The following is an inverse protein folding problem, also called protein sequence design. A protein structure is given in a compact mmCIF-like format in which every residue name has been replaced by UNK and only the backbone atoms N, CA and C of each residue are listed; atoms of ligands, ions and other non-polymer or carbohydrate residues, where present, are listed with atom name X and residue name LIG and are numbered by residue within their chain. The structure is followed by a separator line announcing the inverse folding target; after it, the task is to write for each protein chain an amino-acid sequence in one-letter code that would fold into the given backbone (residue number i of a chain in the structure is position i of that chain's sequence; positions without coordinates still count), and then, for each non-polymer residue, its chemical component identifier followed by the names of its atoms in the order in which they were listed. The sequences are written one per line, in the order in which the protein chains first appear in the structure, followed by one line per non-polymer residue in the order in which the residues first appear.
data_IF_305716438538
#
_entry.id   IF_305716438538
#
_cell.length_a   1.000
_cell.length_b   1.000
_cell.length_c   1.000
_cell.angle_alpha   90.00
_cell.angle_beta   90.00
_cell.angle_gamma   90.00
#
_symmetry.space_group_name_H-M   'P 1'
#
loop_
_entity.id
_entity.type
_entity.pdbx_description
1 polymer ?
#
# COMPACT_ATOMS: atom_id res chain seq x y z
N UNK A 1 -10.50 -2.35 -8.16
CA UNK A 1 -10.76 -0.74 -8.11
C UNK A 1 -10.48 -0.23 -7.43
N UNK A 2 -10.17 0.86 -7.52
CA UNK A 2 -9.67 1.97 -6.72
C UNK A 2 -10.38 3.29 -7.59
N UNK A 3 -11.35 4.25 -6.44
CA UNK A 3 -11.56 5.43 -6.77
C UNK A 3 -10.87 6.24 -5.82
N UNK A 4 -11.01 7.68 -6.37
CA UNK A 4 -10.78 8.93 -6.18
C UNK A 4 -11.89 9.35 -5.22
N UNK A 5 -11.80 10.24 -4.01
CA UNK A 5 -12.74 10.98 -3.56
C UNK A 5 -12.19 11.90 -2.74
N UNK A 6 -12.73 13.19 -3.62
CA UNK A 6 -12.22 14.36 -3.30
C UNK A 6 -13.18 14.82 -1.74
N UNK A 7 -12.24 15.40 -1.01
CA UNK A 7 -12.71 15.76 0.35
C UNK A 7 -14.31 16.36 -0.02
N UNK A 8 -14.41 17.61 -0.09
CA UNK A 8 -15.75 17.76 -0.82
C UNK A 8 -16.79 16.99 -0.91
N UNK A 9 -16.18 15.83 -1.50
CA UNK A 9 -17.65 14.47 -1.91
C UNK A 9 -17.53 13.56 -0.49
N UNK A 10 -16.83 13.74 0.51
CA UNK A 10 -16.79 12.68 1.17
C UNK A 10 -18.23 12.58 2.15
N UNK A 11 -19.02 11.66 2.14
CA UNK A 11 -20.13 11.23 2.83
C UNK A 11 -20.48 10.18 3.38
N UNK A 12 -21.38 9.75 4.10
CA UNK A 12 -21.62 8.46 4.88
C UNK A 12 -21.95 7.40 3.66
N UNK A 13 -22.62 7.72 2.73
CA UNK A 13 -23.29 6.91 1.39
C UNK A 13 -22.17 6.38 0.47
N UNK A 14 -20.86 7.51 0.17
CA UNK A 14 -20.10 7.31 -0.82
C UNK A 14 -18.81 6.74 0.17
N UNK A 15 -18.74 6.88 1.70
CA UNK A 15 -18.04 5.88 2.28
C UNK A 15 -17.72 4.64 2.82
N UNK A 16 -19.54 4.35 2.55
CA UNK A 16 -20.05 2.77 2.48
C UNK A 16 -19.87 2.19 1.23
N UNK A 17 -19.73 2.77 -0.23
CA UNK A 17 -19.44 2.22 -1.41
C UNK A 17 -17.64 1.28 -1.31
N UNK A 18 -17.08 1.65 -0.45
CA UNK A 18 -15.24 1.39 -0.44
C UNK A 18 -15.20 0.11 0.48
N UNK A 19 -14.38 -1.04 0.01
CA UNK A 19 -14.59 -2.32 1.61
C UNK A 19 -13.04 -1.68 2.52
N UNK A 20 -12.30 -0.54 2.08
CA UNK A 20 -11.19 0.13 2.54
C UNK A 20 -10.88 1.70 2.22
N UNK A 21 -11.08 2.36 2.94
CA UNK A 21 -10.35 4.26 2.71
C UNK A 21 -8.87 4.05 2.41
N UNK A 22 -7.92 4.51 2.04
CA UNK A 22 -6.78 4.85 2.42
C UNK A 22 -6.97 6.80 2.14
N UNK A 23 -5.92 7.15 3.12
CA UNK A 23 -5.23 8.40 3.22
C UNK A 23 -3.69 8.03 3.20
N UNK A 24 -3.21 8.57 1.65
CA UNK A 24 -2.14 8.59 2.11
C UNK A 24 -1.35 10.08 1.94
N UNK A 25 -0.67 10.11 2.94
CA UNK A 25 -0.25 11.91 3.41
C UNK A 25 -1.32 13.03 3.38
N UNK A 26 -2.81 12.15 3.43
CA UNK A 26 -3.26 13.61 3.87
C UNK A 26 -3.39 14.39 4.99
N UNK A 27 -2.23 15.55 4.66
CA UNK A 27 -1.90 16.26 5.85
C UNK A 27 -3.06 17.01 6.64
N UNK A 28 -4.14 17.90 5.49
CA UNK A 28 -4.88 18.33 6.08
C UNK A 28 -6.57 17.32 6.20
N UNK A 29 -7.25 17.72 7.23
CA UNK A 29 -8.30 16.81 7.02
C UNK A 29 -9.52 17.99 8.16
N UNK A 30 -10.42 18.21 7.48
CA UNK A 30 -11.83 18.99 8.09
C UNK A 30 -12.43 17.72 9.48
N UNK A 31 -13.02 18.61 10.34
CA UNK A 31 -13.36 17.42 11.42
C UNK A 31 -14.77 16.94 11.36
N UNK A 32 -15.40 17.36 9.89
CA UNK A 32 -16.09 16.67 9.55
C UNK A 32 -16.36 15.83 8.37
N UNK A 33 -15.10 15.92 7.93
CA UNK A 33 -14.31 14.93 7.53
C UNK A 33 -13.56 13.52 8.50
N UNK A 34 -13.63 13.83 9.38
CA UNK A 34 -12.88 13.22 10.76
C UNK A 34 -13.90 12.51 11.24
N UNK A 35 -15.22 12.99 11.43
CA UNK A 35 -16.50 12.65 11.92
C UNK A 35 -17.01 11.59 11.30
N UNK A 36 -17.11 11.89 9.95
CA UNK A 36 -17.34 10.73 9.28
C UNK A 36 -16.30 9.57 8.83
N UNK A 37 -14.95 9.39 8.79
CA UNK A 37 -14.69 8.64 9.10
C UNK A 37 -14.06 7.76 10.44
N UNK A 38 -14.73 8.56 11.47
CA UNK A 38 -15.02 8.08 12.53
C UNK A 38 -16.38 6.72 12.94
N UNK A 39 -17.71 7.26 12.41
CA UNK A 39 -18.82 6.93 12.15
C UNK A 39 -18.33 5.21 11.00
N UNK A 40 -17.51 5.71 10.22
CA UNK A 40 -17.27 4.51 9.23
C UNK A 40 -16.61 3.50 9.96
N UNK A 41 -15.65 3.71 9.96
CA UNK A 41 -14.61 2.62 10.82
C UNK A 41 -15.63 2.24 12.30
N UNK A 42 -16.12 2.97 13.16
CA UNK A 42 -16.90 2.50 14.33
C UNK A 42 -17.95 1.36 13.50
N UNK A 43 -18.47 1.43 12.69
CA UNK A 43 -19.46 0.81 12.07
C UNK A 43 -19.04 -0.61 11.22
N UNK A 44 -17.99 -0.61 10.88
CA UNK A 44 -16.92 -2.22 10.33
C UNK A 44 -16.04 -1.52 9.20
N UNK A 45 -15.83 -0.76 9.45
CA UNK A 45 -15.38 0.27 8.12
C UNK A 45 -13.71 0.24 8.28
N UNK A 46 -12.88 0.08 7.01
CA UNK A 46 -11.30 -0.16 7.12
C UNK A 46 -10.73 0.91 6.75
N UNK A 47 -9.70 1.19 7.49
CA UNK A 47 -8.69 2.51 7.38
C UNK A 47 -7.44 2.12 7.48
N UNK A 48 -6.45 3.06 6.30
CA UNK A 48 -5.23 2.41 6.34
C UNK A 48 -4.65 4.13 5.98
N UNK A 49 -4.02 4.59 7.16
CA UNK A 49 -3.43 6.16 7.46
C UNK A 49 -2.22 5.99 7.31
N UNK A 50 -1.34 6.90 6.58
CA UNK A 50 -0.05 7.00 6.03
C UNK A 50 0.63 8.70 6.67
N UNK A 51 1.54 8.22 7.11
CA UNK A 51 2.49 9.44 7.54
C UNK A 51 2.00 10.98 8.33
N UNK A 52 1.99 11.79 7.63
CA UNK A 52 1.79 13.22 8.75
C UNK A 52 0.37 13.23 8.43
N UNK A 53 -0.99 12.74 7.90
CA UNK A 53 -1.96 12.49 7.86
C UNK A 53 -2.76 13.76 8.77
N UNK A 54 -3.15 14.49 8.63
CA UNK A 54 -4.19 14.89 9.58
C UNK A 54 -3.32 15.76 11.26
N UNK A 55 -2.00 16.10 10.56
CA UNK A 55 -1.38 16.54 11.68
C UNK A 55 -1.31 18.53 11.22
N UNK A 56 -2.07 19.38 10.12
CA UNK A 56 -2.21 20.49 9.96
C UNK A 56 -4.24 20.50 9.71
N UNK A 57 -4.22 21.70 10.33
CA UNK A 57 -5.52 22.44 10.30
C UNK A 57 -5.79 22.66 8.54
N UNK A 58 -6.72 23.66 8.35
CA UNK A 58 -7.26 24.30 7.52
C UNK A 58 -6.99 25.28 7.19
N UNK A 59 -5.77 25.73 8.16
CA UNK A 59 -5.00 26.97 7.68
C UNK A 59 -3.80 26.81 7.26
N UNK A 60 -3.25 24.94 7.33
CA UNK A 60 -2.01 24.83 7.53
C UNK A 60 -1.38 24.52 8.71
N UNK A 61 -1.80 25.22 9.69
CA UNK A 61 -1.19 25.65 11.19
C UNK A 61 -1.24 23.76 11.52
N UNK A 62 -0.10 23.49 12.07
CA UNK A 62 0.56 22.33 12.69
C UNK A 62 -0.51 22.10 13.92
N UNK A 63 -1.01 21.10 14.06
CA UNK A 63 -1.70 20.64 15.06
C UNK A 63 -0.51 19.90 16.10
N UNK A 64 -1.01 19.83 17.54
CA UNK A 64 -0.15 19.01 18.74
C UNK A 64 -0.45 17.62 18.74
N UNK A 65 -1.43 17.06 17.89
CA UNK A 65 -1.83 15.65 17.87
C UNK A 65 -2.31 15.36 16.52
N UNK A 66 -2.56 14.41 15.82
CA UNK A 66 -3.10 13.78 14.69
C UNK A 66 -4.86 14.19 14.77
N UNK A 67 -5.76 14.73 14.02
CA UNK A 67 -7.30 14.75 13.89
C UNK A 67 -7.92 13.81 14.15
N UNK A 68 -6.89 12.33 13.83
CA UNK A 68 -7.38 10.71 13.44
C UNK A 68 -6.99 10.57 14.84
N UNK A 69 -6.30 11.22 16.33
CA UNK A 69 -5.03 9.99 17.13
C UNK A 69 -6.28 9.15 17.84
N UNK A 70 -7.21 9.48 18.05
CA UNK A 70 -8.53 8.39 18.66
C UNK A 70 -8.38 6.75 17.59
N UNK A 71 -8.87 7.24 16.26
CA UNK A 71 -9.21 6.21 15.28
C UNK A 71 -7.76 5.39 15.11
N UNK A 72 -6.58 6.16 15.47
CA UNK A 72 -5.57 5.56 14.96
C UNK A 72 -4.93 4.75 16.31
N UNK A 73 -5.59 5.20 17.36
CA UNK A 73 -4.81 4.73 18.87
C UNK A 73 -3.78 4.92 19.40
N UNK A 74 -3.22 6.00 18.28
CA UNK A 74 -1.36 6.40 18.73
C UNK A 74 -1.61 8.17 19.02
N UNK A 75 -0.56 8.70 19.89
CA UNK A 75 -0.23 9.75 20.31
C UNK A 75 0.94 10.56 19.30
N UNK A 76 0.79 11.61 18.28
CA UNK A 76 2.10 12.17 17.72
C UNK A 76 3.20 12.71 18.94
N UNK A 77 4.13 13.08 18.79
CA UNK A 77 5.61 13.84 19.16
C UNK A 77 6.03 13.97 18.67
N UNK A 78 6.89 13.78 17.92
CA UNK A 78 7.47 14.20 16.40
C UNK A 78 7.66 13.74 15.40
N UNK A 79 8.13 14.86 14.38
CA UNK A 79 8.52 14.60 12.85
C UNK A 79 10.00 14.71 12.54
N UNK A 80 10.86 13.52 12.85
CA UNK A 80 11.99 12.85 12.30
C UNK A 80 12.62 13.47 10.32
N UNK A 81 13.47 14.33 10.38
CA UNK A 81 13.82 14.34 8.62
C UNK A 81 15.33 14.59 9.29
N UNK A 82 15.94 14.35 10.26
CA UNK A 82 17.54 14.59 9.96
C UNK A 82 18.46 13.90 9.34
N UNK A 83 17.54 12.44 9.25
CA UNK A 83 18.24 11.67 8.35
C UNK A 83 17.74 11.64 6.48
N UNK A 84 16.76 12.51 6.31
CA UNK A 84 16.15 12.49 4.98
C UNK A 84 17.19 13.23 3.79
N UNK A 85 18.68 12.73 4.41
CA UNK A 85 19.87 13.12 3.14
C UNK A 85 19.80 12.38 2.12
N UNK A 86 19.18 11.32 2.44
CA UNK A 86 19.40 10.15 1.14
C UNK A 86 17.83 9.76 0.76
N UNK A 87 17.61 8.62 -0.06
CA UNK A 87 16.32 7.85 -0.54
C UNK A 87 15.55 7.57 0.62
N UNK A 88 16.09 7.04 2.09
CA UNK A 88 15.22 6.72 2.67
C UNK A 88 16.44 6.92 4.14
N UNK A 89 15.97 7.20 4.76
CA UNK A 89 16.08 7.68 6.27
C UNK A 89 16.19 6.70 7.44
N UNK A 90 14.97 5.77 7.23
CA UNK A 90 14.92 4.44 8.62
C UNK A 90 14.19 3.41 8.17
N UNK A 91 14.34 2.35 8.69
CA UNK A 91 14.20 1.18 8.87
C UNK A 91 13.05 0.29 9.24
N UNK A 92 12.62 -0.78 9.22
CA UNK A 92 11.74 -0.98 10.39
C UNK A 92 11.96 -2.36 10.38
N UNK A 93 11.56 -3.04 11.64
CA UNK A 93 11.58 -4.48 12.03
C UNK A 93 10.56 -5.02 13.03
N UNK A 94 10.13 -5.78 12.74
CA UNK A 94 8.95 -6.54 13.26
C UNK A 94 9.06 -7.09 14.56
N UNK A 95 7.61 -6.32 15.30
CA UNK A 95 7.67 -6.82 17.00
C UNK A 95 7.95 -8.25 17.05
N UNK A 96 8.35 -8.47 18.12
CA UNK A 96 8.33 -9.99 18.61
C UNK A 96 6.82 -10.69 19.21
N UNK A 97 5.97 -10.17 19.24
CA UNK A 97 3.96 -10.70 18.79
C UNK A 97 3.36 -9.83 17.93
N UNK A 98 4.11 -9.49 16.93
CA UNK A 98 3.42 -9.13 15.62
C UNK A 98 2.75 -10.04 14.88
N UNK A 99 1.79 -9.74 14.52
CA UNK A 99 0.72 -10.88 13.63
C UNK A 99 1.30 -10.64 12.37
N UNK A 100 1.97 -9.75 11.58
CA UNK A 100 2.89 -10.29 10.22
C UNK A 100 3.21 -11.40 10.14
N UNK A 101 3.08 -12.76 9.58
CA UNK A 101 3.79 -13.64 9.37
C UNK A 101 4.44 -13.62 8.17
N UNK A 102 5.80 -14.51 7.80
CA UNK A 102 6.50 -14.53 6.40
C UNK A 102 7.04 -13.43 5.67
N UNK A 103 6.81 -12.11 6.43
CA UNK A 103 7.56 -11.26 6.03
C UNK A 103 8.46 -10.47 6.36
N UNK A 104 9.71 -9.85 6.25
CA UNK A 104 10.63 -9.19 7.43
C UNK A 104 11.22 -10.32 8.77
N UNK A 105 10.85 -11.51 8.74
CA UNK A 105 11.43 -12.24 9.51
C UNK A 105 12.99 -12.37 9.67
N UNK A 106 13.55 -11.77 8.78
CA UNK A 106 14.87 -11.61 8.81
C UNK A 106 15.74 -10.51 8.72
N UNK A 107 14.68 -9.54 8.05
CA UNK A 107 14.99 -8.02 7.15
C UNK A 107 14.54 -7.23 7.66
N UNK A 108 15.38 -6.02 7.78
CA UNK A 108 15.05 -4.68 8.47
C UNK A 108 14.79 -3.64 7.06
N UNK A 109 14.08 -3.90 5.96
CA UNK A 109 13.46 -3.19 5.38
C UNK A 109 13.67 -1.71 5.61
N UNK A 110 14.23 -0.56 4.44
CA UNK A 110 14.13 0.69 4.57
C UNK A 110 12.62 1.23 4.27
N UNK A 111 12.30 2.49 4.85
CA UNK A 111 11.02 3.43 4.59
C UNK A 111 11.93 4.48 3.89
N UNK A 112 10.66 5.25 4.04
CA UNK A 112 10.94 6.95 3.75
C UNK A 112 11.57 7.67 4.44
N UNK A 113 11.80 8.81 3.80
CA UNK A 113 12.51 9.72 3.85
C UNK A 113 12.40 10.64 5.02
N UNK A 114 11.55 10.33 6.00
CA UNK A 114 11.58 10.43 7.72
C UNK A 114 10.26 9.82 7.90
N UNK A 115 10.36 9.64 9.47
CA UNK A 115 9.44 9.08 10.11
C UNK A 115 9.13 10.03 11.16
N UNK A 116 7.73 9.29 11.93
CA UNK A 116 6.72 9.83 12.55
C UNK A 116 7.02 8.94 14.19
N UNK A 117 8.19 10.29 15.23
CA UNK A 117 7.60 9.48 16.19
C UNK A 117 6.28 9.61 17.02
N UNK A 118 5.65 8.61 17.27
CA UNK A 118 4.50 8.38 18.17
C UNK A 118 4.71 7.59 19.19
N UNK A 119 3.34 7.78 20.36
CA UNK A 119 3.00 6.91 21.54
C UNK A 119 2.29 6.08 21.30
N UNK A 120 1.91 4.49 21.54
CA UNK A 120 0.93 3.66 21.28
C UNK A 120 -0.35 4.18 22.33
N UNK A 121 -1.63 4.57 22.01
CA UNK A 121 -2.78 4.55 23.23
C UNK A 121 -3.02 3.20 23.37
N UNK A 122 -4.16 3.10 21.87
CA UNK A 122 -5.08 1.58 22.13
C UNK A 122 -4.45 1.29 20.83
N UNK A 123 -3.53 0.94 19.78
CA UNK A 123 -3.35 0.70 19.25
C UNK A 123 -2.10 -0.38 19.38
N UNK A 124 -2.32 -1.42 18.56
CA UNK A 124 -0.55 -2.32 18.93
C UNK A 124 0.28 -2.37 17.78
N UNK A 125 1.33 -2.48 18.55
CA UNK A 125 2.71 -2.18 17.34
C UNK A 125 3.16 -3.27 16.58
N UNK A 126 3.03 -3.35 15.41
CA UNK A 126 3.44 -4.56 14.63
C UNK A 126 4.71 -4.31 14.38
N UNK A 127 5.19 -3.18 14.13
CA UNK A 127 6.77 -2.91 13.76
C UNK A 127 6.93 -1.55 14.38
N UNK A 128 8.56 -1.54 14.44
CA UNK A 128 9.09 -0.42 15.24
C UNK A 128 10.38 -0.34 13.97
N UNK A 129 10.47 1.50 14.48
CA UNK A 129 11.63 1.45 13.71
C UNK A 129 13.11 1.02 13.94
N UNK A 130 14.00 1.14 13.01
CA UNK A 130 15.45 1.03 13.20
C UNK A 130 16.23 2.15 12.97
N UNK A 131 16.79 3.03 13.19
CA UNK A 131 17.60 4.15 13.05
C UNK A 131 18.91 3.43 12.38
N UNK A 132 19.10 4.95 11.72
CA UNK A 132 20.50 4.23 10.29
C UNK A 132 21.41 4.56 11.55
N UNK A 133 22.54 3.71 11.36
CA UNK A 133 23.76 3.66 12.32
C UNK A 133 24.52 4.85 12.28
N UNK A 134 24.49 6.33 11.36
CA UNK A 134 25.31 7.31 11.15
C UNK A 134 24.16 8.23 10.80
N UNK A 135 23.55 9.49 11.60
CA UNK A 135 22.81 10.46 10.99
C UNK A 135 24.13 11.02 10.15
N UNK A 136 23.32 11.12 8.59
CA UNK A 136 24.13 11.73 7.15
C UNK A 136 24.24 13.15 7.68
N UNK A 137 25.19 13.68 7.98
CA UNK A 137 25.25 15.67 8.17
C UNK A 137 26.53 15.77 7.32
N UNK A 138 27.01 16.90 6.74
CA UNK A 138 27.68 17.67 6.33
C UNK A 138 29.16 17.57 7.07
N UNK A 139 29.50 17.02 7.68
CA UNK A 139 30.59 17.38 8.57
C UNK A 139 30.80 15.13 8.90
N UNK A 140 29.35 14.60 8.55
CA UNK A 140 29.40 12.91 8.82
C UNK A 140 29.00 12.18 7.66
N UNK A 141 30.05 12.05 6.85
CA UNK A 141 30.33 11.90 5.62
C UNK A 141 30.82 9.88 5.59
N UNK A 142 29.38 9.09 6.40
CA UNK A 142 30.02 7.72 6.55
C UNK A 142 29.33 7.04 4.70
N UNK A 143 28.84 7.11 4.26
CA UNK A 143 27.87 6.66 2.87
C UNK A 143 27.56 7.71 1.87
N UNK A 144 27.76 7.02 0.73
CA UNK A 144 27.12 7.74 -0.89
C UNK A 144 25.94 7.58 -0.84
N UNK A 145 25.57 6.38 -0.58
CA UNK A 145 24.13 5.81 -0.39
C UNK A 145 23.30 5.92 0.83
N UNK A 146 22.44 5.02 1.66
CA UNK A 146 22.35 5.49 2.77
C UNK A 146 22.58 4.53 3.97
N UNK A 147 22.85 4.90 4.71
CA UNK A 147 23.58 4.26 6.08
C UNK A 147 23.20 3.05 6.60
N UNK A 148 23.93 1.95 6.79
CA UNK A 148 23.05 0.47 7.35
C UNK A 148 22.10 0.68 8.86
N UNK A 149 20.95 -0.42 8.94
CA UNK A 149 20.33 -0.26 10.00
C UNK A 149 21.27 -0.12 10.94
N UNK A 150 21.05 0.72 12.13
CA UNK A 150 21.31 0.71 13.13
C UNK A 150 20.72 0.36 14.50
N UNK A 151 20.78 1.28 15.43
CA UNK A 151 20.04 1.44 17.07
C UNK A 151 18.82 1.05 16.52
N UNK A 152 18.14 -0.44 17.67
CA UNK A 152 16.32 -0.13 17.16
C UNK A 152 15.66 0.65 18.20
N UNK A 153 14.74 0.87 17.93
CA UNK A 153 14.30 1.83 18.70
C UNK A 153 12.23 0.84 19.18
N UNK A 154 12.12 1.95 20.16
CA UNK A 154 10.76 1.52 20.85
C UNK A 154 9.85 2.06 19.81
N UNK A 155 9.80 3.42 18.98
CA UNK A 155 9.02 4.00 18.13
C UNK A 155 8.03 3.07 17.34
N UNK A 156 6.67 3.14 17.41
CA UNK A 156 5.57 2.35 16.55
C UNK A 156 6.05 2.77 15.44
N UNK A 157 6.18 1.79 14.45
CA UNK A 157 6.76 2.30 12.83
C UNK A 157 5.16 1.83 12.18
N UNK A 158 4.49 0.34 12.04
CA UNK A 158 3.33 0.33 11.63
C UNK A 158 2.72 -0.43 12.81
N UNK A 159 1.24 0.45 12.87
CA UNK A 159 0.16 0.14 14.25
C UNK A 159 -1.04 -0.78 13.82
N UNK A 160 -1.61 -1.29 14.45
CA UNK A 160 -3.14 -1.77 14.32
C UNK A 160 -3.48 -1.40 15.53
N UNK A 161 -5.37 -0.86 14.93
CA UNK A 161 -5.77 -0.18 16.41
C UNK A 161 -7.50 -0.79 15.65
N UNK A 162 -8.38 -1.52 16.67
CA UNK A 162 -9.79 -1.71 16.53
C UNK A 162 -10.81 -0.78 17.36
N UNK A 163 -11.46 -0.39 16.18
CA UNK A 163 -12.43 0.97 16.58
C UNK A 163 -13.72 0.71 16.52
N UNK A 164 -14.08 0.74 17.25
CA UNK A 164 -15.82 -0.18 17.43
C UNK A 164 -16.00 -1.50 16.57
N UNK A 165 -16.50 -1.36 15.37
CA UNK A 165 -16.99 -2.66 14.65
C UNK A 165 -15.25 -2.97 13.59
N UNK A 166 -14.86 -1.89 13.76
CA UNK A 166 -13.73 -1.78 12.56
C UNK A 166 -12.58 -1.71 12.82
N UNK A 167 -11.58 -1.25 11.78
CA UNK A 167 -10.01 -1.60 11.78
C UNK A 167 -9.01 -0.53 11.25
N UNK A 168 -8.36 -0.25 11.81
CA UNK A 168 -7.27 1.00 11.49
C UNK A 168 -5.85 0.43 11.34
N UNK A 169 -5.33 0.81 10.39
CA UNK A 169 -3.86 0.87 10.19
C UNK A 169 -3.39 1.86 10.30
N UNK A 170 -2.01 2.14 10.63
CA UNK A 170 -1.28 3.75 10.73
C UNK A 170 0.09 3.09 10.48
N UNK A 171 0.58 3.76 9.52
CA UNK A 171 2.34 3.94 8.85
C UNK A 171 2.75 4.76 9.79
N UNK A 172 3.50 5.10 9.93
CA UNK A 172 4.31 6.40 10.92
C UNK A 172 5.52 6.52 9.92
N UNK A 173 5.20 6.56 8.48
CA UNK A 173 6.16 6.85 7.23
C UNK A 173 5.31 6.36 6.26
N UNK A 174 5.94 7.15 5.04
CA UNK A 174 5.24 7.52 3.92
C UNK A 174 5.38 6.00 2.96
N UNK A 175 4.59 5.22 3.28
CA UNK A 175 4.01 3.88 2.46
C UNK A 175 3.79 4.13 1.08
N UNK A 176 2.99 4.94 0.65
CA UNK A 176 2.88 5.06 -0.61
C UNK A 176 3.47 6.02 -1.95
N UNK A 177 4.25 6.65 -1.57
CA UNK A 177 5.85 7.10 -2.18
C UNK A 177 6.40 6.10 -2.46
N UNK A 178 6.88 5.17 -1.31
CA UNK A 178 7.99 4.04 -1.31
C UNK A 178 7.29 2.83 -2.39
N UNK A 179 5.77 2.43 -2.09
CA UNK A 179 5.34 1.42 -2.51
C UNK A 179 5.01 2.12 -4.21
N UNK A 180 5.38 2.93 -5.01
CA UNK A 180 5.46 3.81 -5.93
C UNK A 180 6.82 3.46 -6.45
N UNK A 181 7.34 3.55 -5.91
CA UNK A 181 9.00 3.93 -6.41
C UNK A 181 9.28 2.02 -7.46
N UNK A 182 9.57 1.75 -8.06
CA UNK A 182 9.62 0.77 -9.06
C UNK A 182 10.75 -0.23 -8.28
N UNK A 183 11.77 0.63 -7.37
CA UNK A 183 12.64 -0.11 -6.60
C UNK A 183 12.15 -1.20 -5.57
N UNK A 184 11.72 -0.62 -4.65
CA UNK A 184 11.29 -1.06 -3.41
C UNK A 184 9.44 -2.16 -3.41
N UNK A 185 10.06 -3.15 -3.73
CA UNK A 185 9.16 -4.28 -3.73
C UNK A 185 8.53 -4.26 -2.02
N UNK A 186 9.42 -4.67 -1.18
CA UNK A 186 9.09 -4.45 0.07
C UNK A 186 8.10 -3.42 0.68
N UNK A 187 7.85 -2.36 0.19
CA UNK A 187 6.42 -1.53 0.52
C UNK A 187 5.37 -2.26 0.34
N UNK A 188 5.38 -2.62 -0.99
CA UNK A 188 4.23 -3.06 -2.21
C UNK A 188 3.89 -4.73 -1.40
N UNK A 189 4.89 -5.88 -0.64
CA UNK A 189 4.22 -7.13 0.01
C UNK A 189 4.20 -6.46 0.89
N UNK A 190 4.37 -5.15 1.53
CA UNK A 190 3.73 -4.81 3.41
C UNK A 190 2.31 -4.10 2.96
N UNK A 191 2.03 -3.74 2.24
CA UNK A 191 0.51 -3.22 1.54
C UNK A 191 -0.53 -4.07 0.98
N UNK A 192 -0.08 -5.37 0.70
CA UNK A 192 -0.68 -6.66 0.25
C UNK A 192 -0.87 -7.49 1.84
N UNK A 193 0.06 -7.62 2.55
CA UNK A 193 0.00 -8.10 3.86
C UNK A 193 -0.85 -7.16 4.25
N UNK A 194 -0.95 -6.05 4.69
CA UNK A 194 -2.07 -5.27 5.40
C UNK A 194 -3.49 -5.38 4.65
N UNK A 195 -3.62 -5.39 3.86
CA UNK A 195 -4.75 -5.31 3.09
C UNK A 195 -5.25 -7.07 3.38
N UNK A 196 -4.23 -8.65 3.32
CA UNK A 196 -4.76 -9.24 3.90
C UNK A 196 -5.29 -9.16 5.27
N UNK A 197 -4.64 -8.70 6.09
CA UNK A 197 -4.91 -8.39 7.89
C UNK A 197 -6.15 -7.36 7.72
N UNK A 198 -6.63 -6.86 6.84
CA UNK A 198 -7.95 -6.11 6.85
C UNK A 198 -8.86 -7.11 6.47
N UNK A 199 -8.75 -8.29 6.00
CA UNK A 199 -9.80 -8.99 5.11
C UNK A 199 -9.92 -8.46 3.76
N UNK A 200 -9.66 -7.65 3.26
CA UNK A 200 -9.51 -6.84 1.84
C UNK A 200 -9.01 -8.40 0.57
N UNK A 201 -10.57 -8.80 0.05
CA UNK A 201 -10.63 -9.27 -0.96
C UNK A 201 -10.36 -8.81 -2.31
N UNK A 202 -9.79 -8.10 -2.87
CA UNK A 202 -9.91 -7.49 -4.38
C UNK A 202 -10.93 -8.80 -4.90
N UNK A 203 -11.52 -8.21 -6.09
CA UNK A 203 -12.19 -9.16 -7.17
C UNK A 203 -11.80 -9.90 -8.03
N UNK A 204 -10.17 -8.77 -8.73
CA UNK A 204 -8.92 -9.33 -9.09
C UNK A 204 -7.89 -9.85 -8.35
N UNK A 205 -7.13 -10.40 -8.26
CA UNK A 205 -5.77 -10.73 -7.76
C UNK A 205 -4.61 -11.37 -8.85
N UNK A 206 -3.39 -10.84 -8.98
CA UNK A 206 -2.61 -12.20 -9.12
C UNK A 206 -2.49 -13.39 -7.80
N UNK A 207 -2.20 -14.84 -8.57
CA UNK A 207 -2.14 -15.44 -7.59
C UNK A 207 -0.22 -16.08 -7.84
N UNK A 208 -0.01 -15.67 -9.09
CA UNK A 208 1.69 -15.88 -9.43
C UNK A 208 2.94 -14.70 -9.12
N UNK A 209 3.80 -14.61 -8.58
CA UNK A 209 4.73 -14.00 -8.65
C UNK A 209 4.82 -13.10 -9.74
N UNK A 210 4.39 -11.82 -9.96
CA UNK A 210 4.84 -11.09 -11.03
C UNK A 210 6.33 -10.60 -11.11
N UNK A 211 6.84 -10.45 -12.13
CA UNK A 211 8.53 -9.55 -11.93
C UNK A 211 7.71 -8.05 -12.41
N UNK A 212 8.63 -7.40 -11.33
CA UNK A 212 8.39 -5.75 -10.83
C UNK A 212 8.59 -5.24 -12.34
N UNK A 213 8.93 -5.61 -13.54
CA UNK A 213 8.77 -4.96 -14.58
C UNK A 213 7.82 -4.99 -15.63
N UNK A 214 6.39 -5.48 -14.72
CA UNK A 214 5.01 -6.12 -15.13
C UNK A 214 4.03 -5.16 -14.71
N UNK A 215 3.80 -4.10 -15.36
CA UNK A 215 2.59 -3.21 -15.08
C UNK A 215 1.34 -3.68 -15.17
N UNK A 216 0.30 -3.99 -14.24
CA UNK A 216 -0.60 -4.60 -14.66
C UNK A 216 -1.97 -3.35 -14.11
N UNK A 217 -2.74 -2.80 -15.27
CA UNK A 217 -3.83 -2.50 -14.36
C UNK A 217 -5.61 -3.21 -14.62
N UNK A 218 -6.47 -3.46 -13.97
CA UNK A 218 -7.87 -3.66 -14.43
C UNK A 218 -8.85 -2.32 -14.13
N UNK A 219 -9.44 -2.74 -14.66
CA UNK A 219 -10.74 -1.75 -15.26
C UNK A 219 -11.98 -2.62 -15.08
N UNK A 220 -12.89 -1.99 -14.34
CA UNK A 220 -14.13 -2.59 -14.34
C UNK A 220 -15.37 -2.13 -15.30
N UNK A 221 -16.02 -2.95 -15.81
CA UNK A 221 -17.18 -2.13 -16.61
C UNK A 221 -18.58 -3.41 -16.16
N UNK A 222 -19.48 -2.50 -16.77
CA UNK A 222 -20.82 -3.24 -16.29
C UNK A 222 -21.43 -4.87 -16.67
N UNK A 223 -20.23 -4.77 -17.96
CA UNK A 223 -20.52 -6.83 -18.86
C UNK A 223 -19.05 -7.40 -18.97
N UNK A 224 -18.13 -6.35 -18.03
CA UNK A 224 -16.58 -7.06 -17.86
C UNK A 224 -15.14 -6.81 -17.24
N UNK A 225 -14.33 -7.32 -17.47
CA UNK A 225 -13.18 -6.58 -16.68
C UNK A 225 -12.17 -6.55 -17.69
N UNK A 226 -11.72 -5.39 -18.10
CA UNK A 226 -10.61 -5.76 -18.70
C UNK A 226 -8.97 -4.73 -17.84
N UNK A 227 -7.95 -5.99 -18.55
CA UNK A 227 -6.95 -6.28 -17.76
C UNK A 227 -5.62 -5.73 -19.18
N UNK A 228 -5.03 -4.82 -18.44
CA UNK A 228 -3.80 -4.06 -19.21
C UNK A 228 -2.73 -4.43 -18.61
N UNK A 229 -1.56 -5.00 -19.19
CA UNK A 229 -0.44 -5.87 -19.05
C UNK A 229 0.92 -5.26 -19.69
N UNK A 230 1.61 -4.12 -19.15
CA UNK A 230 2.41 -3.37 -20.06
C UNK A 230 4.13 -3.72 -19.50
N UNK A 231 4.48 -4.58 -20.22
CA UNK A 231 6.02 -4.50 -19.49
C UNK A 231 7.16 -3.01 -19.92
N UNK A 232 7.37 -2.98 -18.52
CA UNK A 232 8.72 -2.15 -18.85
C UNK A 232 9.80 -2.50 -19.42
N UNK A 233 10.34 -3.44 -19.54
CA UNK A 233 11.79 -4.19 -19.92
C UNK A 233 11.86 -3.16 -21.62
N UNK A 234 10.97 -2.73 -22.20
CA UNK A 234 11.03 -1.72 -23.58
C UNK A 234 11.78 -0.78 -23.12
N UNK A 235 12.11 -0.47 -21.95
CA UNK A 235 12.51 1.22 -21.97
C UNK A 235 14.27 1.08 -21.44
N UNK A 236 14.68 -0.36 -21.31
CA UNK A 236 16.38 -0.48 -20.55
C UNK A 236 17.44 -0.74 -21.46
N UNK A 237 16.93 -1.48 -22.77
CA UNK A 237 17.78 -2.15 -23.79
C UNK A 237 17.21 -1.96 -24.69
N UNK A 238 18.62 -1.83 -25.20
CA UNK A 238 17.90 -1.76 -27.29
C UNK A 238 18.88 -3.15 -27.10
N UNK A 239 17.88 -3.89 -27.79
CA UNK A 239 17.96 -5.07 -28.44
C UNK A 239 16.41 -5.38 -28.58
N UNK A 240 16.53 -7.33 -28.89
CA UNK A 240 15.38 -7.90 -28.17
C UNK A 240 14.89 -8.40 -27.28
N UNK A 241 13.60 -7.74 -27.49
CA UNK A 241 12.78 -7.71 -25.88
C UNK A 241 12.34 -8.84 -25.58
N UNK A 242 12.62 -9.06 -24.40
CA UNK A 242 12.31 -10.36 -23.76
C UNK A 242 10.80 -10.45 -23.31
N UNK A 243 10.79 -11.46 -23.44
CA UNK A 243 8.88 -12.38 -23.11
C UNK A 243 8.95 -12.19 -21.76
N UNK A 244 8.03 -12.10 -21.65
CA UNK A 244 7.41 -11.87 -19.68
C UNK A 244 6.37 -12.39 -20.07
N UNK A 245 6.54 -12.79 -18.63
CA UNK A 245 5.33 -14.14 -18.19
C UNK A 245 3.86 -13.47 -18.02
N UNK A 246 2.32 -13.34 -18.54
CA UNK A 246 1.23 -12.81 -17.93
C UNK A 246 0.95 -13.07 -16.45
N UNK A 247 1.17 -14.42 -15.96
CA UNK A 247 1.20 -14.73 -14.69
C UNK A 247 -0.35 -15.45 -14.92
N UNK A 248 -0.92 -15.96 -13.73
CA UNK A 248 -2.45 -16.60 -13.17
C UNK A 248 -2.87 -15.70 -12.43
N UNK A 249 -4.35 -15.06 -13.05
CA UNK A 249 -5.33 -14.06 -12.32
C UNK A 249 -6.00 -15.02 -11.52
N UNK A 250 -7.02 -14.80 -10.94
CA UNK A 250 -7.86 -15.38 -10.16
C UNK A 250 -9.13 -14.34 -9.75
N UNK A 251 -10.13 -14.64 -10.66
CA UNK A 251 -11.38 -13.33 -10.41
C UNK A 251 -12.58 -14.55 -9.09
N UNK A 252 -13.15 -13.27 -7.90
CA UNK A 252 -13.98 -13.83 -7.60
C UNK A 252 -15.40 -13.65 -7.84
N UNK A 253 -16.08 -13.29 -9.34
CA UNK A 253 -17.13 -13.36 -9.81
C UNK A 253 -17.09 -14.17 -11.08
N UNK A 254 -18.14 -14.56 -10.95
CA UNK A 254 -18.22 -15.67 -12.34
C UNK A 254 -17.74 -15.18 -14.01
N UNK A 255 -16.98 -15.76 -14.67
CA UNK A 255 -16.70 -15.53 -15.57
C UNK A 255 -16.94 -16.10 -16.80
N UNK A 256 -17.39 -16.11 -18.07
CA UNK A 256 -17.96 -16.63 -19.35
C UNK A 256 -16.60 -16.99 -20.06
N UNK A 257 -16.04 -16.07 -20.34
CA UNK A 257 -15.35 -15.91 -21.48
C UNK A 257 -14.01 -14.67 -20.82
N UNK A 258 -12.94 -15.33 -21.46
CA UNK A 258 -11.48 -14.40 -21.17
C UNK A 258 -10.69 -14.77 -22.97
N UNK A 259 -10.56 -13.52 -23.15
CA UNK A 259 -9.74 -13.32 -24.40
C UNK A 259 -9.07 -12.05 -24.44
N UNK A 260 -8.04 -12.70 -25.21
CA UNK A 260 -6.85 -11.67 -25.21
C UNK A 260 -7.24 -10.93 -26.90
N UNK A 261 -7.22 -10.00 -26.77
CA UNK A 261 -7.16 -8.77 -28.05
C UNK A 261 -6.31 -8.08 -28.51
N UNK A 262 -5.31 -8.12 -27.92
CA UNK A 262 -4.04 -7.39 -28.34
C UNK A 262 -2.59 -8.50 -28.11
N UNK A 263 -1.70 -8.65 -28.56
CA UNK A 263 -1.28 -8.41 -29.79
C UNK A 263 -2.22 -9.20 -30.73
N UNK A 264 -2.96 -10.62 -30.37
CA UNK A 264 -3.29 -11.22 -31.30
C UNK A 264 -4.55 -12.21 -30.48
N UNK A 265 -5.93 -11.64 -31.58
CA UNK A 265 -7.04 -12.51 -30.76
C UNK A 265 -6.82 -13.55 -30.37
N UNK A 266 -7.13 -14.41 -29.08
CA UNK A 266 -7.03 -15.15 -28.79
C UNK A 266 -8.12 -15.57 -27.77
N UNK A 267 -9.04 -16.72 -27.27
CA UNK A 267 -9.72 -17.15 -26.07
C UNK A 267 -8.67 -17.91 -25.14
N UNK A 268 -9.00 -18.04 -24.16
CA UNK A 268 -7.82 -18.03 -23.10
C UNK A 268 -8.76 -19.12 -22.47
N UNK A 269 -8.03 -20.08 -21.82
CA UNK A 269 -8.98 -21.46 -20.77
C UNK A 269 -9.41 -20.77 -19.43
N UNK A 270 -10.43 -21.02 -18.92
CA UNK A 270 -10.75 -20.42 -17.56
C UNK A 270 -11.49 -22.25 -16.71
N UNK A 271 -10.52 -21.92 -15.89
CA UNK A 271 -10.65 -22.99 -14.50
C UNK A 271 -11.32 -22.61 -13.46
N UNK A 272 -12.22 -23.11 -13.37
CA UNK A 272 -13.10 -22.74 -11.63
C UNK A 272 -12.20 -23.45 -10.82
N UNK A 273 -12.05 -23.08 -9.82
CA UNK A 273 -11.32 -23.25 -8.46
C UNK A 273 -11.95 -23.14 -7.20
N UNK A 274 -12.95 -24.00 -7.03
CA UNK A 274 -14.25 -23.74 -5.69
C UNK A 274 -14.85 -22.30 -6.32
N UNK A 275 -14.73 -21.40 -5.00
CA UNK A 275 -15.66 -19.59 -5.77
C UNK A 275 -14.66 -18.85 -6.59
N UNK A 276 -13.49 -19.18 -7.03
CA UNK A 276 -12.58 -18.37 -8.49
C UNK A 276 -12.59 -18.78 -9.45
N UNK A 277 -12.19 -18.13 -10.50
CA UNK A 277 -12.27 -18.44 -11.72
C UNK A 277 -10.02 -18.07 -12.37
N UNK A 278 -9.85 -19.02 -12.47
CA UNK A 278 -8.01 -18.89 -12.43
C UNK A 278 -8.40 -19.20 -14.13
N UNK A 279 -7.43 -17.88 -14.71
CA UNK A 279 -7.19 -17.81 -16.08
C UNK A 279 -5.68 -17.35 -16.30
N UNK A 280 -4.67 -18.26 -16.79
CA UNK A 280 -3.44 -18.16 -16.86
C UNK A 280 -3.40 -17.22 -18.87
N UNK A 281 -2.73 -15.83 -17.91
CA UNK A 281 -2.30 -14.91 -19.08
C UNK A 281 -1.44 -15.29 -20.11
N UNK A 282 -1.28 -15.29 -21.46
CA UNK A 282 0.08 -15.51 -22.16
C UNK A 282 1.23 -14.63 -21.96
N UNK A 283 2.36 -15.52 -21.70
CA UNK A 283 3.92 -14.65 -22.15
C UNK A 283 3.25 -13.25 -23.76
N UNK A 284 4.50 -12.36 -22.79
CA UNK A 284 4.13 -11.20 -24.06
C UNK A 284 5.66 -10.11 -24.26
N UNK A 285 5.55 -9.51 -24.91
CA UNK A 285 6.89 -8.56 -25.37
C UNK A 285 6.98 -7.58 -24.59
N UNK A 286 5.79 -6.72 -25.20
CA UNK A 286 5.77 -5.19 -25.30
C UNK A 286 4.58 -5.25 -24.17
N UNK A 287 3.32 -5.14 -24.54
CA UNK A 287 2.12 -5.08 -23.84
C UNK A 287 0.98 -6.68 -24.53
N UNK A 288 -0.14 -6.64 -23.70
CA UNK A 288 -1.53 -6.86 -23.95
C UNK A 288 -2.81 -6.59 -23.41
N UNK A 289 -3.78 -6.94 -23.97
CA UNK A 289 -5.04 -6.26 -23.53
C UNK A 289 -5.99 -7.65 -23.32
N UNK A 290 -6.66 -7.76 -22.54
CA UNK A 290 -7.09 -9.19 -22.26
C UNK A 290 -8.77 -8.43 -21.56
N UNK A 291 -9.99 -8.78 -22.04
CA UNK A 291 -11.55 -9.02 -21.90
C UNK A 291 -11.78 -10.27 -20.69
N UNK A 292 -12.51 -10.05 -19.91
CA UNK A 292 -13.09 -10.81 -18.62
C UNK A 292 -14.29 -10.61 -18.99
N UNK A 293 -15.65 -11.53 -20.06
CA UNK A 293 -16.80 -11.30 -19.99
C UNK A 293 -17.41 -12.08 -18.52
N UNK A 294 -18.60 -11.09 -17.94
CA UNK A 294 -19.10 -11.37 -16.85
C UNK A 294 -20.01 -12.38 -17.09
#
# INVERSE_FOLDING_TARGET
PYGILPEGEVSAERLAQYDMILLPEVYVLTESTASLLRKYVSGGGKLLISGKTGLWDTDFNPLNNFILSDLMGVSFTQIHTEYAQNTWSSYIKKTPDSSFNGIFDRTTPPVSDFFIEAECTDAHPEFTFVLPCTACSPTDWVNWWSPPPGAETTHPALTINQYGSGSVVYTAFDLFTMAAEEIYRATGDLFRQITEKLNIKPVLRNITDIPNILRTAYFEKDDCYQIHQVSLMAHQFKGDMATVSGGVISVSTPVKEAVVIYPEHKTLPITQNGCEWLIQLPDFTIQQFIILKK
#
